data_IF_226864314318
#
_entry.id   IF_226864314318
#
_cell.length_a   1.000
_cell.length_b   1.000
_cell.length_c   1.000
_cell.angle_alpha   90.00
_cell.angle_beta   90.00
_cell.angle_gamma   90.00
#
_symmetry.space_group_name_H-M   'P 1'
#
loop_
_entity.id
_entity.type
_entity.pdbx_description
1 polymer ?
#
# COMPACT_ATOMS: atom_id res chain seq x y z
N UNK A 1 -6.58 12.29 3.49
CA UNK A 1 -6.04 12.36 2.05
C UNK A 1 -7.19 12.26 1.08
N UNK A 2 -7.15 13.38 0.56
CA UNK A 2 -8.18 13.69 -0.80
C UNK A 2 -7.64 12.65 -1.98
N UNK A 3 -8.15 11.74 -2.15
CA UNK A 3 -8.10 11.23 -3.67
C UNK A 3 -8.74 11.63 -5.14
N UNK A 4 -7.78 11.92 -5.81
CA UNK A 4 -8.74 12.53 -6.61
C UNK A 4 -7.97 12.80 -8.45
N UNK A 5 -8.94 13.49 -8.99
CA UNK A 5 -7.68 14.11 -10.57
C UNK A 5 -6.90 15.15 -10.17
N UNK A 6 -5.76 14.54 -10.53
CA UNK A 6 -4.42 15.39 -10.59
C UNK A 6 -4.53 16.75 -11.02
N UNK A 7 -5.35 17.06 -11.96
CA UNK A 7 -6.16 18.34 -12.35
C UNK A 7 -7.07 18.83 -11.01
N UNK A 8 -7.35 18.91 -10.20
CA UNK A 8 -8.09 19.05 -8.92
C UNK A 8 -6.89 19.65 -8.22
N UNK A 9 -6.83 20.81 -7.76
CA UNK A 9 -6.06 21.51 -6.83
C UNK A 9 -5.96 20.82 -5.65
N UNK A 10 -7.02 20.87 -5.06
CA UNK A 10 -7.25 20.34 -3.93
C UNK A 10 -7.33 18.23 -4.02
N UNK A 11 -6.60 17.77 -4.81
CA UNK A 11 -6.13 16.68 -4.77
C UNK A 11 -4.80 16.16 -3.60
N UNK A 12 -4.71 15.15 -3.13
CA UNK A 12 -3.18 14.68 -2.10
C UNK A 12 -2.61 13.65 -2.64
N UNK A 13 -3.56 12.81 -3.58
CA UNK A 13 -3.49 11.71 -3.67
C UNK A 13 -4.00 11.35 -5.61
N UNK A 14 -3.25 11.36 -6.46
CA UNK A 14 -3.11 10.92 -7.85
C UNK A 14 -3.80 9.62 -8.02
N UNK A 15 -3.82 8.99 -9.43
CA UNK A 15 -3.70 7.83 -9.92
C UNK A 15 -2.76 7.04 -9.91
N UNK A 16 -2.30 5.85 -9.75
CA UNK A 16 -1.85 4.87 -10.66
C UNK A 16 -1.10 5.31 -12.01
N UNK A 17 -0.35 4.89 -12.35
CA UNK A 17 0.58 5.40 -13.54
C UNK A 17 -0.28 4.54 -14.90
N UNK A 18 -0.32 3.49 -14.48
CA UNK A 18 -1.22 2.68 -15.92
C UNK A 18 -1.76 1.57 -15.02
N UNK A 19 -2.54 0.74 -15.64
CA UNK A 19 -3.37 -0.47 -15.54
C UNK A 19 -2.38 -1.86 -15.02
N UNK A 20 -1.35 -1.89 -15.35
CA UNK A 20 -0.21 -2.95 -15.17
C UNK A 20 0.05 -2.51 -14.03
N UNK A 21 0.58 -1.84 -13.43
CA UNK A 21 0.71 -1.22 -11.97
C UNK A 21 -0.51 -1.05 -10.57
N UNK A 22 -1.34 -0.77 -11.28
CA UNK A 22 -2.74 -0.58 -10.72
C UNK A 22 -2.64 -2.33 -10.62
N UNK A 23 -3.17 -3.30 -11.37
CA UNK A 23 -2.89 -5.07 -11.06
C UNK A 23 -1.80 -5.13 -10.31
N UNK A 24 -0.98 -4.87 -10.17
CA UNK A 24 0.15 -5.00 -9.52
C UNK A 24 -0.17 -4.82 -8.12
N UNK A 25 -0.38 -3.67 -7.98
CA UNK A 25 -1.14 -3.24 -6.02
C UNK A 25 -1.97 -3.81 -5.93
N UNK A 26 -3.04 -3.94 -6.75
CA UNK A 26 -4.43 -4.94 -6.04
C UNK A 26 -3.98 -6.58 -5.45
N UNK A 27 -2.75 -6.39 -6.57
CA UNK A 27 -2.79 -8.36 -6.27
C UNK A 27 -1.87 -7.69 -4.60
N UNK A 28 -0.34 -7.44 -4.78
CA UNK A 28 0.13 -7.28 -3.31
C UNK A 28 -1.11 -6.98 -2.16
N UNK A 29 -2.10 -6.43 -2.36
CA UNK A 29 -3.27 -6.33 -1.18
C UNK A 29 -3.51 -7.91 -1.30
N UNK A 30 -3.86 -8.47 -2.30
CA UNK A 30 -4.42 -9.83 -2.19
C UNK A 30 -3.97 -10.72 -1.38
N UNK A 31 -2.22 -10.76 -1.92
CA UNK A 31 -1.56 -11.84 -0.99
C UNK A 31 -1.39 -10.71 0.42
N UNK A 32 -1.08 -9.88 0.94
CA UNK A 32 -1.28 -9.46 1.95
C UNK A 32 -2.10 -10.08 2.73
N UNK A 33 -3.53 -10.31 2.52
CA UNK A 33 -4.75 -11.07 3.21
C UNK A 33 -4.64 -12.16 3.60
N UNK A 34 -3.73 -12.99 2.20
CA UNK A 34 -3.55 -14.17 2.48
C UNK A 34 -2.70 -14.60 2.60
N UNK A 35 -1.61 -13.74 3.10
CA UNK A 35 -0.14 -13.76 4.11
C UNK A 35 -0.19 -13.64 5.94
N UNK A 36 -1.62 -13.31 5.29
CA UNK A 36 -2.35 -12.96 7.24
C UNK A 36 -1.78 -11.34 7.85
N UNK A 37 -1.20 -10.55 6.54
CA UNK A 37 -0.97 -9.32 6.80
C UNK A 37 -2.03 -8.11 7.55
N UNK A 38 -1.93 -7.26 8.42
CA UNK A 38 -2.50 -6.53 9.34
C UNK A 38 -2.57 -5.17 8.42
N UNK A 39 -3.89 -5.14 7.57
CA UNK A 39 -4.36 -3.89 7.05
C UNK A 39 -4.86 -2.80 7.33
N UNK A 40 -4.06 -2.16 7.97
CA UNK A 40 -5.12 -1.04 9.03
C UNK A 40 -6.23 0.03 8.43
N UNK A 41 -5.80 0.43 7.21
CA UNK A 41 -6.83 0.78 6.20
C UNK A 41 -6.18 1.03 4.93
N UNK A 42 -6.68 1.27 4.09
CA UNK A 42 -7.14 1.26 2.62
C UNK A 42 -7.32 -0.39 2.52
N UNK A 43 -6.52 -0.58 1.27
CA UNK A 43 -5.67 -2.01 0.98
C UNK A 43 -6.64 -2.13 -0.21
N UNK A 44 -7.42 -1.47 -1.17
CA UNK A 44 -8.27 -2.06 -1.93
C UNK A 44 -8.53 -0.83 -2.90
N UNK A 45 -8.99 -1.65 -4.13
CA UNK A 45 -9.65 0.14 -5.34
C UNK A 45 -10.16 0.86 -4.67
N UNK A 46 -10.30 2.05 -5.08
CA UNK A 46 -11.97 3.21 -5.08
C UNK A 46 -12.93 3.15 -6.47
N UNK A 47 -13.99 3.47 -6.40
CA UNK A 47 -14.87 2.83 -7.10
C UNK A 47 -14.96 4.34 -7.83
N UNK A 48 -15.23 4.17 -9.44
CA UNK A 48 -15.29 5.10 -10.78
C UNK A 48 -13.92 4.81 -11.85
N UNK A 49 -14.01 5.59 -12.60
CA UNK A 49 -13.19 5.45 -13.57
C UNK A 49 -11.30 5.84 -13.30
N UNK A 50 -10.47 5.08 -14.01
CA UNK A 50 -9.20 5.24 -13.45
C UNK A 50 -8.27 4.53 -12.56
N UNK A 51 -7.25 4.95 -12.82
CA UNK A 51 -6.39 3.23 -11.83
C UNK A 51 -6.05 3.84 -9.98
N UNK A 52 -7.18 4.28 -9.12
CA UNK A 52 -7.18 5.19 -8.13
C UNK A 52 -7.28 3.62 -7.06
N UNK A 53 -6.30 3.36 -6.03
CA UNK A 53 -6.83 2.66 -4.59
C UNK A 53 -6.58 3.73 -3.52
N UNK A 54 -7.10 3.64 -2.91
CA UNK A 54 -7.00 3.92 -1.38
C UNK A 54 -4.91 3.83 -1.09
N UNK A 55 -4.90 5.08 -0.49
CA UNK A 55 -3.63 5.04 0.32
C UNK A 55 -4.09 3.84 1.80
N UNK A 56 -3.07 3.23 1.64
CA UNK A 56 -2.74 2.26 2.56
C UNK A 56 -2.07 2.10 3.51
N UNK A 57 -2.48 1.50 4.95
CA UNK A 57 -1.10 1.37 5.60
C UNK A 57 -1.39 -0.21 6.65
N UNK A 58 -0.04 -0.79 6.52
CA UNK A 58 0.17 -2.11 7.07
C UNK A 58 1.02 -2.69 7.52
N UNK A 59 0.48 -3.22 8.60
CA UNK A 59 1.29 -3.67 9.59
C UNK A 59 1.83 -5.13 9.12
N UNK A 60 2.94 -5.06 9.15
CA UNK A 60 3.92 -6.81 8.48
C UNK A 60 3.48 -7.56 9.92
N UNK A 61 3.47 -8.52 9.61
CA UNK A 61 3.90 -9.80 10.77
C UNK A 61 5.60 -10.25 11.08
N UNK A 62 6.19 -9.47 10.32
CA UNK A 62 7.67 -9.84 10.27
C UNK A 62 8.75 -9.10 9.13
N UNK A 63 9.94 -9.24 9.35
CA UNK A 63 10.70 -8.90 8.01
C UNK A 63 10.83 -9.88 6.90
N UNK A 64 10.27 -11.28 6.93
CA UNK A 64 10.17 -11.88 5.83
C UNK A 64 8.40 -11.65 5.06
N UNK A 65 7.57 -10.96 5.72
CA UNK A 65 6.59 -10.75 4.98
C UNK A 65 6.64 -9.38 3.87
N UNK A 66 6.05 -10.50 2.34
CA UNK A 66 6.19 -10.27 1.24
C UNK A 66 6.51 -8.49 0.71
N UNK A 67 5.37 -7.85 1.46
CA UNK A 67 5.05 -6.43 1.40
C UNK A 67 6.68 -5.64 2.13
N UNK A 68 7.16 -6.43 3.39
CA UNK A 68 8.52 -5.76 3.66
C UNK A 68 9.62 -6.26 2.26
N UNK A 69 9.58 -6.88 1.39
CA UNK A 69 10.10 -7.35 0.59
C UNK A 69 10.00 -7.38 -0.76
N UNK A 70 8.73 -7.06 -1.63
CA UNK A 70 8.04 -6.55 -2.86
C UNK A 70 8.30 -4.74 -2.86
N UNK A 71 8.46 -4.09 -3.62
CA UNK A 71 8.18 -2.77 -3.55
C UNK A 71 6.92 -2.50 -4.21
N UNK A 72 6.04 -1.94 -3.79
CA UNK A 72 4.68 -1.90 -3.95
C UNK A 72 4.28 -0.43 -5.47
N UNK A 73 5.73 0.49 -5.20
CA UNK A 73 5.39 1.55 -5.63
C UNK A 73 4.14 2.92 -5.84
N UNK A 74 3.45 2.16 -5.08
CA UNK A 74 1.64 2.72 -4.65
C UNK A 74 1.58 3.91 -3.57
N UNK A 75 0.43 4.46 -3.02
CA UNK A 75 0.17 4.72 -1.63
C UNK A 75 0.50 3.90 -0.43
N UNK A 76 1.53 3.02 -0.62
CA UNK A 76 1.44 2.18 0.28
C UNK A 76 2.44 2.08 1.58
N UNK A 77 2.38 2.36 2.92
CA UNK A 77 3.12 2.17 3.89
C UNK A 77 3.28 1.04 4.04
N UNK A 78 4.46 0.17 4.79
CA UNK A 78 4.09 -1.10 5.63
C UNK A 78 5.23 -0.78 6.82
N UNK A 79 4.42 -1.36 7.92
CA UNK A 79 5.35 -0.92 9.55
C UNK A 79 5.92 -2.43 9.94
N UNK A 80 6.49 -2.06 10.34
CA UNK A 80 7.09 -3.27 11.56
C UNK A 80 7.61 -2.51 13.06
N UNK A 81 7.04 -3.40 13.27
CA UNK A 81 7.34 -2.96 15.19
C UNK A 81 8.88 -3.98 15.31
N UNK A 82 9.53 -2.84 16.27
CA UNK A 82 10.85 -3.43 17.34
C UNK A 82 10.94 -3.21 18.04
N UNK A 83 11.80 -3.40 19.27
CA UNK A 83 11.60 -3.51 20.77
C UNK A 83 13.13 -2.61 20.85
N UNK A 84 13.92 -2.76 20.15
CA UNK A 84 15.45 -2.02 20.62
C UNK A 84 16.46 -2.03 19.23
N UNK A 85 17.45 -1.01 19.11
CA UNK A 85 18.09 -0.58 17.99
C UNK A 85 18.63 -1.44 17.31
N UNK A 86 19.16 -2.67 17.74
CA UNK A 86 19.93 -4.36 17.63
C UNK A 86 18.73 -4.52 16.57
N UNK A 87 17.84 -4.93 16.95
CA UNK A 87 16.66 -5.57 16.47
C UNK A 87 15.96 -4.55 15.33
N UNK A 88 16.63 -3.44 14.85
CA UNK A 88 15.93 -2.45 13.72
C UNK A 88 17.08 -2.51 13.07
N UNK A 89 18.53 -2.76 13.09
CA UNK A 89 19.48 -2.31 12.49
C UNK A 89 19.48 -4.28 11.89
N UNK A 90 19.46 -5.31 12.23
CA UNK A 90 19.15 -6.29 11.71
C UNK A 90 18.26 -6.92 10.77
#
# INVERSE_FOLDING_TARGET
MKVGSPLDESTEVGPLANEAHYRKVLALFDKARADGSHIVCGGQALAGPGFFVAPTAIRANGPHDALMREETFGPVGTFLAYEDEEQMIA
#
